data_IF_500275717662
#
_entry.id   IF_500275717662
#
_cell.length_a   1.000
_cell.length_b   1.000
_cell.length_c   1.000
_cell.angle_alpha   90.00
_cell.angle_beta   90.00
_cell.angle_gamma   90.00
#
_symmetry.space_group_name_H-M   'P 1'
#
loop_
_entity.id
_entity.type
_entity.pdbx_description
1 polymer ?
#
# COMPACT_ATOMS: atom_id res chain seq x y z
N UNK A 1 25.91 33.74 -24.22
CA UNK A 1 26.73 33.42 -23.15
C UNK A 1 26.81 32.33 -22.16
N UNK A 2 27.10 30.92 -22.60
CA UNK A 2 27.15 29.73 -21.73
C UNK A 2 28.32 29.89 -20.49
N UNK A 3 27.68 30.07 -19.14
CA UNK A 3 28.56 29.75 -18.24
C UNK A 3 28.35 28.04 -17.88
N UNK A 4 29.48 27.66 -17.90
CA UNK A 4 29.93 26.15 -17.42
C UNK A 4 30.66 26.34 -15.98
N UNK A 5 30.03 25.76 -14.78
CA UNK A 5 30.88 26.03 -13.23
C UNK A 5 30.47 24.60 -13.50
N UNK A 6 31.94 23.76 -13.48
CA UNK A 6 32.33 22.56 -12.23
C UNK A 6 32.81 22.92 -11.35
N UNK A 7 31.94 21.87 -10.08
CA UNK A 7 32.63 21.96 -9.09
C UNK A 7 32.82 20.76 -8.94
N UNK A 8 34.22 20.34 -8.71
CA UNK A 8 34.84 18.96 -7.59
C UNK A 8 34.10 18.26 -6.67
N UNK A 9 34.23 16.77 -7.02
CA UNK A 9 34.26 15.83 -5.96
C UNK A 9 35.10 15.76 -4.49
N UNK A 10 34.42 15.54 -3.28
CA UNK A 10 35.14 15.06 -2.13
C UNK A 10 34.11 14.10 -1.63
N UNK A 11 35.89 12.94 -1.95
CA UNK A 11 35.47 11.29 -1.00
C UNK A 11 35.70 12.19 0.77
N UNK A 12 34.39 10.94 1.05
CA UNK A 12 34.62 11.38 2.61
C UNK A 12 34.14 9.69 3.24
N UNK A 13 35.24 9.02 3.86
CA UNK A 13 35.59 7.22 3.90
C UNK A 13 35.13 6.72 5.24
N UNK A 14 34.60 5.76 5.80
CA UNK A 14 34.54 4.90 6.58
C UNK A 14 33.70 5.59 8.21
N UNK A 15 32.77 4.63 8.60
CA UNK A 15 32.83 4.14 9.79
C UNK A 15 32.01 2.83 10.33
N UNK A 16 32.77 1.61 10.43
CA UNK A 16 31.72 0.44 10.90
C UNK A 16 31.30 0.21 12.63
N UNK A 17 30.09 -0.26 12.78
CA UNK A 17 29.74 0.06 13.84
C UNK A 17 29.00 -1.79 14.00
N UNK A 18 29.36 -2.80 14.69
CA UNK A 18 29.04 -3.92 15.30
C UNK A 18 28.24 -4.08 15.38
N UNK A 19 27.65 -5.55 15.50
CA UNK A 19 26.98 -6.64 15.98
C UNK A 19 26.84 -6.86 17.50
N UNK A 20 25.42 -6.79 18.00
CA UNK A 20 24.43 -7.58 18.99
C UNK A 20 22.94 -7.58 18.75
N UNK A 21 22.38 -8.38 18.90
CA UNK A 21 22.15 -10.03 20.05
C UNK A 21 20.94 -10.66 19.22
N UNK A 22 20.84 -11.97 20.12
CA UNK A 22 19.71 -13.10 20.02
C UNK A 22 19.67 -13.90 19.09
N UNK A 23 20.39 -15.09 19.06
CA UNK A 23 20.20 -16.28 20.14
C UNK A 23 18.68 -17.48 20.52
N UNK A 24 18.90 -17.92 20.00
CA UNK A 24 18.33 -19.49 20.71
C UNK A 24 18.09 -20.38 19.88
N UNK A 25 18.87 -21.71 19.45
CA UNK A 25 19.09 -23.24 20.21
C UNK A 25 18.08 -23.49 20.00
N UNK A 26 17.69 -24.72 19.43
CA UNK A 26 18.12 -26.14 19.52
C UNK A 26 17.81 -27.34 18.61
N UNK A 27 18.47 -27.79 18.76
CA UNK A 27 18.46 -29.21 17.42
C UNK A 27 17.12 -30.67 17.57
N UNK A 28 16.35 -30.95 17.09
CA UNK A 28 15.61 -32.16 17.61
C UNK A 28 15.45 -32.67 16.31
N UNK A 29 16.64 -33.95 16.19
CA UNK A 29 16.88 -35.28 15.79
C UNK A 29 15.34 -35.87 14.52
N UNK A 30 15.61 -36.35 13.95
CA UNK A 30 14.62 -36.97 13.22
C UNK A 30 14.60 -38.66 13.91
N UNK A 31 12.83 -39.03 13.15
CA UNK A 31 12.76 -40.08 12.94
C UNK A 31 11.20 -40.88 12.50
N UNK A 32 10.61 -41.50 11.74
CA UNK A 32 9.47 -41.21 11.67
C UNK A 32 8.23 -41.75 12.34
N UNK A 33 6.62 -41.45 12.26
CA UNK A 33 5.84 -41.99 12.90
C UNK A 33 4.83 -41.93 11.69
N UNK A 34 4.42 -43.48 11.65
CA UNK A 34 3.03 -44.27 10.79
C UNK A 34 1.95 -42.93 10.59
N UNK A 35 1.15 -43.03 9.28
CA UNK A 35 0.00 -42.10 9.46
C UNK A 35 -1.00 -42.91 10.14
N UNK A 36 -1.81 -42.23 10.88
CA UNK A 36 -2.76 -42.83 11.57
C UNK A 36 -4.03 -41.90 10.82
N UNK A 37 -4.87 -42.47 10.23
CA UNK A 37 -6.17 -42.26 9.48
C UNK A 37 -7.04 -42.31 10.70
N UNK A 38 -7.51 -40.73 11.09
CA UNK A 38 -8.67 -41.12 11.72
C UNK A 38 -9.65 -39.68 10.98
N UNK A 39 -10.31 -40.02 10.41
CA UNK A 39 -11.63 -39.05 10.42
C UNK A 39 -12.64 -39.25 10.54
N UNK A 40 -12.59 -37.74 11.26
CA UNK A 40 -13.87 -37.03 11.84
C UNK A 40 -15.02 -36.39 10.73
N UNK A 41 -16.20 -37.42 10.49
CA UNK A 41 -17.11 -36.61 9.92
C UNK A 41 -17.56 -35.30 10.80
N UNK A 42 -17.39 -34.00 10.42
CA UNK A 42 -17.94 -33.01 10.87
C UNK A 42 -18.68 -32.59 9.29
N UNK A 43 -20.04 -32.96 9.96
CA UNK A 43 -21.37 -32.85 8.94
C UNK A 43 -21.17 -31.52 8.58
N UNK A 44 -21.10 -30.49 7.23
CA UNK A 44 -21.40 -29.36 6.76
C UNK A 44 -22.62 -29.00 7.55
N UNK A 45 -22.86 -28.30 8.90
CA UNK A 45 -23.83 -27.11 9.16
C UNK A 45 -23.68 -26.33 8.01
N UNK A 46 -25.00 -26.19 7.30
CA UNK A 46 -25.01 -25.02 6.61
C UNK A 46 -24.73 -23.85 7.43
N UNK A 47 -23.87 -23.25 7.08
CA UNK A 47 -23.38 -21.61 7.92
C UNK A 47 -24.30 -20.87 6.99
N UNK A 48 -25.77 -20.62 6.96
CA UNK A 48 -26.35 -19.36 7.03
C UNK A 48 -26.07 -18.44 7.67
N UNK A 49 -25.04 -17.44 7.77
CA UNK A 49 -24.92 -16.27 8.17
C UNK A 49 -24.32 -14.93 6.86
N UNK A 50 -25.40 -14.57 6.23
CA UNK A 50 -25.64 -12.73 6.05
C UNK A 50 -24.33 -12.19 5.08
N UNK A 51 -25.19 -12.77 3.94
CA UNK A 51 -24.25 -11.71 2.92
C UNK A 51 -25.51 -10.36 3.15
N UNK A 52 -25.16 -9.77 3.94
CA UNK A 52 -25.41 -8.22 4.18
C UNK A 52 -24.86 -7.69 3.17
N UNK A 53 -26.40 -6.72 2.52
CA UNK A 53 -25.95 -5.93 1.26
C UNK A 53 -24.96 -4.68 1.11
N UNK A 54 -24.26 -4.62 2.35
CA UNK A 54 -23.59 -3.22 3.02
C UNK A 54 -22.05 -3.42 1.79
N UNK A 55 -21.42 -4.66 1.33
CA UNK A 55 -20.33 -4.81 0.46
C UNK A 55 -20.43 -3.95 -0.89
N UNK A 56 -21.86 -3.65 -1.89
CA UNK A 56 -21.42 -3.07 -2.63
C UNK A 56 -21.44 -1.84 -2.64
N UNK A 57 -22.25 -1.33 -1.96
CA UNK A 57 -21.71 0.22 -1.21
C UNK A 57 -20.38 0.69 -1.02
N UNK A 58 -19.92 -0.03 -0.04
CA UNK A 58 -18.66 -0.08 0.54
C UNK A 58 -17.26 -0.52 -0.62
N UNK A 59 -17.95 -1.10 -1.25
CA UNK A 59 -16.72 -1.33 -2.87
C UNK A 59 -16.27 0.10 -3.60
N UNK A 60 -17.66 0.48 -3.85
CA UNK A 60 -18.28 1.76 -4.79
C UNK A 60 -17.66 2.79 -4.01
N UNK A 61 -17.21 3.01 -2.98
CA UNK A 61 -16.53 4.18 -1.89
C UNK A 61 -14.80 4.19 -1.87
N UNK A 62 -15.08 3.17 -2.19
CA UNK A 62 -13.60 2.63 -2.12
C UNK A 62 -13.02 2.80 -3.39
N UNK A 63 -13.48 2.33 -4.56
CA UNK A 63 -13.30 2.73 -5.91
C UNK A 63 -12.86 4.50 -6.25
N UNK A 64 -13.91 5.10 -5.94
CA UNK A 64 -14.14 6.18 -6.37
C UNK A 64 -12.45 7.10 -4.97
N UNK A 65 -12.66 6.43 -4.02
CA UNK A 65 -11.73 7.31 -3.33
C UNK A 65 -9.91 6.73 -3.55
N UNK A 66 -9.44 5.85 -4.18
CA UNK A 66 -8.97 5.42 -5.33
C UNK A 66 -8.47 6.48 -6.39
N UNK A 67 -9.97 6.20 -7.23
CA UNK A 67 -9.72 6.88 -8.20
C UNK A 67 -9.26 8.51 -8.21
N UNK A 68 -9.75 8.99 -6.89
CA UNK A 68 -9.91 10.12 -6.81
C UNK A 68 -8.27 10.93 -6.15
N UNK A 69 -7.81 9.84 -5.24
CA UNK A 69 -6.28 9.68 -5.07
C UNK A 69 -5.79 9.89 -5.76
N UNK A 70 -5.80 9.12 -7.01
CA UNK A 70 -4.32 8.95 -8.13
C UNK A 70 -4.72 9.94 -9.14
N UNK A 71 -5.94 10.18 -9.58
CA UNK A 71 -6.14 11.45 -10.16
C UNK A 71 -5.47 12.96 -9.55
N UNK A 72 -5.55 12.99 -8.03
CA UNK A 72 -5.12 13.87 -7.47
C UNK A 72 -3.55 13.89 -7.19
N UNK A 73 -2.93 12.99 -7.15
CA UNK A 73 -1.74 12.75 -6.76
C UNK A 73 -0.79 13.22 -8.28
N UNK A 74 -1.19 12.70 -9.46
CA UNK A 74 -1.08 13.11 -10.76
C UNK A 74 -1.16 14.54 -11.37
N UNK A 75 -2.22 14.65 -10.48
CA UNK A 75 -2.77 16.34 -11.51
C UNK A 75 -1.82 17.39 -10.56
N UNK A 76 -0.88 16.84 -9.55
CA UNK A 76 -0.19 17.92 -8.65
C UNK A 76 -1.03 18.25 -7.54
N UNK A 77 -2.25 17.99 -7.24
CA UNK A 77 -3.04 18.57 -6.16
C UNK A 77 -2.84 18.47 -4.95
N UNK A 78 -2.19 18.50 -3.84
CA UNK A 78 -1.86 18.68 -1.90
C UNK A 78 -3.19 18.30 -1.78
N UNK A 79 -4.18 18.12 -2.15
CA UNK A 79 -5.37 17.61 -1.64
C UNK A 79 -4.86 16.05 -1.31
N UNK A 80 -4.35 15.50 -2.41
CA UNK A 80 -4.31 14.27 -2.29
C UNK A 80 -3.56 13.75 -0.69
N UNK A 81 -3.32 14.39 0.08
CA UNK A 81 -2.89 14.63 1.15
C UNK A 81 -3.74 13.82 2.31
N UNK A 82 -4.65 14.51 2.07
CA UNK A 82 -6.05 14.53 2.79
C UNK A 82 -6.65 12.87 3.00
N UNK A 83 -6.53 12.49 1.85
CA UNK A 83 -6.86 10.99 1.69
C UNK A 83 -6.01 9.71 1.98
N UNK A 84 -4.56 10.26 2.61
CA UNK A 84 -3.33 9.50 3.19
C UNK A 84 -4.40 9.00 4.55
N UNK A 85 -4.06 8.00 5.06
CA UNK A 85 -4.53 7.63 6.84
C UNK A 85 -3.34 8.51 7.37
N UNK A 86 -4.23 8.43 8.68
CA UNK A 86 -3.73 9.32 9.61
C UNK A 86 -2.32 8.60 9.97
N UNK A 87 -1.99 7.38 10.10
CA UNK A 87 -0.18 7.31 10.17
C UNK A 87 -0.01 7.82 8.88
N UNK A 88 -0.08 7.85 8.03
CA UNK A 88 0.56 8.02 6.99
C UNK A 88 0.48 9.71 6.56
N UNK A 89 -0.08 10.28 7.36
CA UNK A 89 0.10 11.93 7.61
C UNK A 89 1.05 12.15 9.02
N UNK A 90 1.27 11.14 9.10
CA UNK A 90 2.38 11.05 10.70
C UNK A 90 3.75 10.57 10.51
N UNK A 91 3.86 10.00 9.11
CA UNK A 91 5.77 9.83 8.63
C UNK A 91 5.58 10.79 7.28
N UNK A 92 4.68 11.22 6.51
CA UNK A 92 4.86 12.06 5.46
C UNK A 92 4.51 13.46 5.78
N UNK A 93 5.20 14.25 5.98
CA UNK A 93 5.25 16.15 6.31
C UNK A 93 3.81 16.76 5.11
N UNK A 94 3.32 16.70 5.37
CA UNK A 94 2.39 17.95 4.37
C UNK A 94 2.91 18.55 3.11
N UNK A 95 3.89 19.13 3.48
CA UNK A 95 4.44 20.36 2.31
C UNK A 95 5.64 19.31 1.63
N UNK A 96 6.42 18.72 2.49
CA UNK A 96 7.07 17.55 1.37
C UNK A 96 5.98 16.27 0.43
N UNK A 97 4.80 16.05 1.05
CA UNK A 97 4.31 15.48 -0.19
C UNK A 97 3.46 16.31 -1.27
N UNK A 98 3.42 17.52 -0.46
CA UNK A 98 2.75 18.88 -1.44
C UNK A 98 3.80 18.82 -2.92
N UNK A 99 5.48 18.71 -2.25
CA UNK A 99 6.70 18.57 -3.20
C UNK A 99 6.47 17.68 -3.99
N UNK A 100 6.26 16.70 -3.69
CA UNK A 100 6.34 15.29 -4.11
C UNK A 100 5.05 15.14 -5.39
N UNK A 101 4.37 15.38 -5.05
CA UNK A 101 2.88 15.50 -6.31
C UNK A 101 3.06 16.47 -7.33
N UNK A 102 3.94 17.77 -6.78
CA UNK A 102 4.43 18.78 -7.90
C UNK A 102 5.10 18.19 -8.61
N UNK A 103 5.94 17.47 -8.26
CA UNK A 103 7.33 17.12 -8.86
C UNK A 103 6.80 16.15 -10.03
N UNK A 104 5.49 15.12 -9.51
CA UNK A 104 5.05 13.80 -10.19
C UNK A 104 4.56 15.21 -11.34
N UNK A 105 3.58 15.22 -11.46
CA UNK A 105 3.12 16.19 -12.30
C UNK A 105 4.45 17.01 -13.04
N UNK A 106 4.97 17.61 -12.45
CA UNK A 106 6.09 17.76 -13.75
C UNK A 106 6.84 17.16 -14.76
N UNK A 107 7.26 15.84 -14.04
CA UNK A 107 7.80 14.74 -14.44
C UNK A 107 7.16 13.80 -15.37
N UNK A 108 5.77 13.60 -15.40
CA UNK A 108 4.92 13.02 -15.61
C UNK A 108 3.52 13.21 -16.48
N UNK A 109 3.13 14.86 -15.71
CA UNK A 109 1.81 15.10 -16.31
C UNK A 109 0.65 14.25 -15.73
N UNK A 110 -0.70 14.53 -15.82
CA UNK A 110 -1.96 14.08 -15.49
C UNK A 110 -1.86 12.87 -15.84
N UNK A 111 -2.48 11.72 -15.13
CA UNK A 111 -2.69 10.28 -15.31
C UNK A 111 -4.12 9.68 -15.45
N UNK A 112 -4.98 9.05 -16.39
CA UNK A 112 -6.19 8.88 -16.57
C UNK A 112 -6.11 7.25 -15.85
N UNK A 113 -6.76 6.98 -14.61
CA UNK A 113 -7.33 5.78 -14.27
C UNK A 113 -7.93 4.71 -15.45
N UNK A 114 -7.83 3.87 -15.47
CA UNK A 114 -7.92 2.72 -16.56
C UNK A 114 -9.35 1.97 -16.01
N UNK A 115 -8.08 1.42 -14.99
CA UNK A 115 -9.12 0.43 -13.97
C UNK A 115 -9.06 0.55 -12.72
N UNK A 116 -9.90 -0.07 -11.73
CA UNK A 116 -9.43 -0.09 -10.24
C UNK A 116 -9.95 -1.20 -10.20
N UNK A 117 -9.04 -2.26 -9.47
CA UNK A 117 -9.91 -3.41 -8.90
C UNK A 117 -9.67 -3.88 -7.25
N UNK A 118 -10.36 -4.19 -6.77
CA UNK A 118 -10.78 -4.31 -5.12
C UNK A 118 -10.10 -5.94 -5.43
N UNK A 119 -8.62 -6.01 -4.66
CA UNK A 119 -8.67 -7.39 -4.71
C UNK A 119 -8.64 -8.43 -3.30
N UNK A 120 -9.37 -6.81 -2.18
CA UNK A 120 -9.72 -7.64 -1.02
C UNK A 120 -9.81 -6.60 0.35
N UNK A 121 -11.33 -7.30 0.50
CA UNK A 121 -11.93 -6.44 2.04
C UNK A 121 -11.54 -7.33 2.92
N UNK A 122 -11.17 -6.90 4.37
CA UNK A 122 -11.05 -7.36 5.34
C UNK A 122 -11.42 -6.82 6.81
N UNK A 123 -13.07 -6.16 6.68
CA UNK A 123 -13.33 -5.46 7.90
C UNK A 123 -12.92 -3.65 7.82
N UNK A 124 -12.56 -3.08 8.20
CA UNK A 124 -11.46 -1.89 7.73
C UNK A 124 -10.56 -2.16 6.75
N UNK A 125 -10.21 -2.65 6.44
CA UNK A 125 -9.18 -3.18 5.73
C UNK A 125 -9.23 -3.23 4.17
N UNK A 126 -8.76 -2.50 3.44
CA UNK A 126 -9.08 -3.81 1.97
C UNK A 126 -7.34 -3.47 1.28
N UNK A 127 -7.12 -4.52 -0.17
CA UNK A 127 -6.39 -4.18 -1.46
C UNK A 127 -6.81 -3.83 -2.10
N UNK A 128 -6.43 -2.76 -3.24
CA UNK A 128 -6.28 -2.34 -4.32
C UNK A 128 -5.40 -2.28 -5.41
N UNK A 129 -5.62 -2.44 -6.52
CA UNK A 129 -4.68 -2.29 -7.89
C UNK A 129 -5.80 -1.58 -8.69
N UNK A 130 -4.62 -1.35 -8.95
CA UNK A 130 -5.17 0.30 -10.12
C UNK A 130 -4.03 0.21 -11.56
N UNK A 131 -4.92 0.68 -12.61
CA UNK A 131 -3.93 0.94 -14.02
C UNK A 131 -4.26 2.25 -14.33
N UNK A 132 -3.34 3.19 -14.60
CA UNK A 132 -3.52 4.51 -15.37
C UNK A 132 -2.54 4.32 -16.77
N UNK A 133 -2.81 5.68 -17.17
CA UNK A 133 -2.75 6.14 -18.88
C UNK A 133 -0.57 5.24 -18.91
N UNK A 134 0.00 5.67 -18.06
CA UNK A 134 1.38 4.87 -17.86
C UNK A 134 1.38 3.69 -17.20
N UNK A 135 1.96 2.38 -17.91
CA UNK A 135 1.74 1.53 -17.00
C UNK A 135 2.88 0.82 -15.85
N UNK A 136 3.84 2.19 -15.96
CA UNK A 136 4.75 1.46 -15.00
C UNK A 136 4.49 2.56 -13.41
N UNK A 137 2.90 2.89 -13.58
CA UNK A 137 2.83 3.51 -12.43
C UNK A 137 1.48 3.18 -11.65
N UNK A 138 1.15 2.24 -12.54
CA UNK A 138 0.07 1.15 -12.07
C UNK A 138 0.39 0.14 -11.11
N UNK A 139 -0.49 0.02 -10.20
CA UNK A 139 -0.06 -0.57 -8.42
C UNK A 139 -0.78 -1.87 -8.58
N UNK A 140 -0.32 -2.37 -7.56
CA UNK A 140 -0.77 -3.47 -7.26
C UNK A 140 -1.14 -3.86 -5.68
N UNK A 141 -2.06 -4.43 -4.84
CA UNK A 141 -2.19 -4.61 -4.01
C UNK A 141 -2.05 -3.36 -2.81
N UNK A 142 -2.19 -2.65 -2.97
CA UNK A 142 -1.54 -0.89 -2.25
C UNK A 142 -2.80 -0.88 -1.15
N UNK A 143 -2.39 -1.16 -0.02
CA UNK A 143 -3.54 -0.87 1.44
C UNK A 143 -3.95 0.05 1.13
N UNK A 144 -5.00 0.15 1.91
CA UNK A 144 -6.27 0.89 2.02
C UNK A 144 -7.09 0.73 3.46
N UNK A 145 -7.38 1.60 4.02
CA UNK A 145 -8.35 1.43 5.69
C UNK A 145 -9.27 2.44 5.78
N UNK A 146 -10.36 2.34 5.89
CA UNK A 146 -11.31 2.75 6.76
C UNK A 146 -11.36 3.50 7.86
N UNK A 147 -11.14 4.31 7.94
CA UNK A 147 -10.98 5.60 8.81
C UNK A 147 -12.47 6.22 9.05
N UNK A 148 -13.17 6.29 9.59
CA UNK A 148 -14.49 6.82 9.79
C UNK A 148 -15.68 6.16 8.76
N UNK A 149 -16.00 6.58 8.25
CA UNK A 149 -17.36 6.85 6.51
C UNK A 149 -16.05 6.46 5.83
N UNK A 150 -14.90 7.20 5.70
CA UNK A 150 -14.12 7.44 4.49
C UNK A 150 -12.89 5.81 4.30
N UNK A 151 -12.66 5.71 3.44
CA UNK A 151 -11.25 5.18 2.86
C UNK A 151 -10.06 5.84 2.91
N UNK A 152 -8.73 5.87 3.12
CA UNK A 152 -7.73 6.15 3.38
C UNK A 152 -6.87 5.52 2.32
N UNK A 153 -5.72 5.70 1.71
CA UNK A 153 -4.50 5.43 1.41
C UNK A 153 -3.40 5.23 2.22
N UNK A 154 -3.17 4.02 2.65
CA UNK A 154 -2.18 3.55 3.72
C UNK A 154 -1.15 2.74 3.44
N UNK A 155 -0.50 3.03 2.07
CA UNK A 155 0.72 2.76 1.55
C UNK A 155 1.43 3.99 1.26
N UNK A 156 1.93 4.77 2.16
CA UNK A 156 3.03 5.65 2.35
C UNK A 156 4.25 4.01 3.28
#
# INVERSE_FOLDING_TARGET
MRIRATITATTAILTLTTLAACSSSDDGKAAPTTPSVSTPSSEPSPAEASTTPTSATGTAALEQAVTAYTAAYFKGDASAYDTLSKRCQGQIGKDAYAGVVQQAKADYGAQTVKSVTVDKIAGDLARVSYEVSLPKFSQAGQAWVREGAAWKYDAC
#
